data_IF_956111039954
#
_entry.id   IF_956111039954
#
_cell.length_a   1.000
_cell.length_b   1.000
_cell.length_c   1.000
_cell.angle_alpha   90.00
_cell.angle_beta   90.00
_cell.angle_gamma   90.00
#
_symmetry.space_group_name_H-M   'P 1'
#
loop_
_entity.id
_entity.type
_entity.pdbx_description
1 polymer ?
#
# COMPACT_ATOMS: atom_id res chain seq x y z
N UNK A 1 4.27 -12.00 3.49
CA UNK A 1 3.00 -11.71 3.85
C UNK A 1 2.71 -10.87 2.54
N UNK A 2 1.38 -10.54 2.07
CA UNK A 2 0.81 -9.47 1.42
C UNK A 2 0.93 -7.88 2.01
N UNK A 3 1.12 -8.23 3.21
CA UNK A 3 0.96 -6.12 4.15
C UNK A 3 2.36 -5.97 3.43
N UNK A 4 2.52 -4.52 3.33
CA UNK A 4 3.52 -3.68 3.33
C UNK A 4 3.08 -2.51 4.07
N UNK A 5 4.46 -1.49 4.26
CA UNK A 5 4.78 -0.32 5.30
C UNK A 5 5.43 0.41 4.63
N UNK A 6 5.14 1.67 4.22
CA UNK A 6 5.94 2.69 4.02
C UNK A 6 6.22 3.42 5.09
N UNK A 7 7.41 4.04 5.28
CA UNK A 7 7.68 5.24 6.06
C UNK A 7 8.90 6.38 5.33
N UNK A 8 8.85 7.46 5.58
CA UNK A 8 9.47 8.34 5.34
C UNK A 8 10.25 9.31 6.36
N UNK A 9 11.51 9.96 6.23
CA UNK A 9 11.58 10.80 7.52
C UNK A 9 11.30 12.36 7.45
N UNK A 10 10.14 12.42 6.79
CA UNK A 10 9.09 13.14 7.21
C UNK A 10 8.16 13.15 7.99
N UNK A 11 7.96 11.89 8.61
CA UNK A 11 7.24 11.47 9.62
C UNK A 11 5.89 10.56 8.79
N UNK A 12 6.23 10.64 7.64
CA UNK A 12 4.52 10.55 7.24
C UNK A 12 4.78 8.39 6.86
N UNK A 13 3.86 8.02 7.06
CA UNK A 13 3.52 6.74 7.53
C UNK A 13 2.25 6.28 6.58
N UNK A 14 2.05 4.76 5.85
CA UNK A 14 1.14 4.35 5.08
C UNK A 14 1.65 2.71 5.03
N UNK A 15 0.77 1.96 5.08
CA UNK A 15 0.21 0.51 4.84
C UNK A 15 -0.78 0.02 4.33
N UNK A 16 -0.13 -1.27 3.93
CA UNK A 16 -1.44 -1.59 2.69
C UNK A 16 -1.55 -3.43 2.48
N UNK A 17 -2.35 -4.10 1.69
CA UNK A 17 -2.15 -5.62 1.94
C UNK A 17 -2.75 -5.26 0.42
N UNK A 18 -1.93 -6.50 -0.50
CA UNK A 18 -1.84 -7.06 -1.73
C UNK A 18 -3.18 -8.04 -1.53
N UNK A 19 -4.10 -8.05 -2.71
CA UNK A 19 -5.04 -9.05 -2.73
C UNK A 19 -4.94 -9.00 -4.24
N UNK A 20 -4.71 -10.10 -4.60
CA UNK A 20 -4.40 -10.83 -6.14
C UNK A 20 -4.06 -9.55 -7.16
N UNK A 21 -2.84 -9.14 -6.29
CA UNK A 21 -1.77 -7.88 -7.13
C UNK A 21 -2.82 -6.62 -7.15
N UNK A 22 -3.48 -6.35 -6.56
CA UNK A 22 -4.28 -4.63 -6.12
C UNK A 22 -3.74 -4.38 -4.65
N UNK A 23 -3.39 -3.19 -4.58
CA UNK A 23 -3.14 -2.73 -3.69
C UNK A 23 -4.61 -1.95 -3.00
N UNK A 24 -4.21 -2.87 -1.86
CA UNK A 24 -5.56 -1.93 -0.47
C UNK A 24 -4.79 -1.35 0.81
N UNK A 25 -5.43 0.41 0.65
CA UNK A 25 -4.78 0.63 1.33
C UNK A 25 -5.54 1.99 1.72
N UNK A 26 -5.86 2.38 2.71
CA UNK A 26 -6.34 3.23 3.32
C UNK A 26 -8.18 3.45 2.38
N UNK A 27 -8.89 2.44 2.46
CA UNK A 27 -9.98 2.60 1.68
C UNK A 27 -9.92 2.77 0.13
N UNK A 28 -8.48 2.92 -0.41
CA UNK A 28 -8.53 3.14 -1.71
C UNK A 28 -8.14 1.69 -2.26
N UNK A 29 -8.31 1.34 -3.71
CA UNK A 29 -7.97 0.51 -4.40
C UNK A 29 -7.01 1.00 -5.62
N UNK A 30 -5.79 0.44 -5.54
CA UNK A 30 -4.56 1.30 -6.40
C UNK A 30 -4.06 -0.15 -7.36
N UNK A 31 -4.33 -0.17 -8.40
CA UNK A 31 -3.92 -0.78 -9.62
C UNK A 31 -2.51 -0.78 -9.85
N UNK A 32 -1.52 -1.43 -10.60
CA UNK A 32 -0.42 -0.56 -11.19
C UNK A 32 -0.52 -0.49 -12.11
N UNK A 33 0.28 0.86 -13.27
CA UNK A 33 0.47 1.11 -14.57
C UNK A 33 1.34 0.42 -14.73
N UNK A 34 1.14 0.04 -16.45
CA UNK A 34 1.83 -1.03 -16.87
C UNK A 34 3.44 -1.13 -17.06
#
# INVERSE_FOLDING_TARGET
GNHIDYWDDTGFTADGTFIDGVLHHAGMILYREK
#
